data_IF_250456020792
#
_entry.id   IF_250456020792
#
_cell.length_a   1.000
_cell.length_b   1.000
_cell.length_c   1.000
_cell.angle_alpha   90.00
_cell.angle_beta   90.00
_cell.angle_gamma   90.00
#
_symmetry.space_group_name_H-M   'P 1'
#
loop_
_entity.id
_entity.type
_entity.pdbx_description
1 polymer ?
#
# COMPACT_ATOMS: atom_id res chain seq x y z
N UNK A 1 21.89 12.52 -49.64
CA UNK A 1 21.89 13.45 -48.44
C UNK A 1 20.72 12.84 -47.53
N UNK A 2 19.43 12.30 -47.66
CA UNK A 2 18.05 12.12 -47.26
C UNK A 2 18.22 11.01 -46.34
N UNK A 3 19.30 9.63 -47.04
CA UNK A 3 19.67 8.49 -46.05
C UNK A 3 19.86 8.18 -44.62
N UNK A 4 20.86 9.59 -44.72
CA UNK A 4 21.74 9.90 -43.58
C UNK A 4 21.07 10.14 -42.12
N UNK A 5 20.26 11.50 -42.41
CA UNK A 5 19.30 11.48 -41.74
C UNK A 5 18.27 10.99 -40.85
N UNK A 6 17.65 9.48 -41.74
CA UNK A 6 16.65 8.79 -41.40
C UNK A 6 17.43 7.57 -40.30
N UNK A 7 18.59 7.31 -40.06
CA UNK A 7 19.36 6.77 -39.69
C UNK A 7 19.69 7.13 -38.28
N UNK A 8 20.14 8.52 -37.79
CA UNK A 8 20.51 9.41 -36.79
C UNK A 8 19.39 9.59 -36.17
N UNK A 9 18.25 9.58 -36.64
CA UNK A 9 16.63 9.53 -35.57
C UNK A 9 16.52 8.14 -35.44
N UNK A 10 16.35 7.16 -36.33
CA UNK A 10 16.65 5.86 -35.70
C UNK A 10 17.14 5.42 -34.36
N UNK A 11 18.17 6.04 -34.50
CA UNK A 11 19.53 5.72 -32.99
C UNK A 11 18.63 6.22 -31.85
N UNK A 12 18.56 7.73 -32.32
CA UNK A 12 18.50 8.24 -30.84
C UNK A 12 17.54 7.39 -29.87
N UNK A 13 15.71 7.92 -30.81
CA UNK A 13 14.59 7.20 -30.29
C UNK A 13 14.64 5.78 -29.68
N UNK A 14 15.67 4.67 -30.24
CA UNK A 14 15.89 3.49 -29.94
C UNK A 14 16.53 3.66 -28.14
N UNK A 15 17.36 4.39 -28.29
CA UNK A 15 18.56 4.38 -26.88
C UNK A 15 17.44 5.34 -26.47
N UNK A 16 16.53 6.31 -26.16
CA UNK A 16 15.89 7.34 -25.27
C UNK A 16 14.78 6.29 -25.08
N UNK A 17 14.53 5.46 -25.37
CA UNK A 17 13.30 4.43 -25.64
C UNK A 17 14.11 2.96 -24.45
N UNK A 18 15.30 2.87 -24.92
CA UNK A 18 15.89 1.33 -23.92
C UNK A 18 16.38 2.47 -22.46
N UNK A 19 16.77 3.58 -22.51
CA UNK A 19 17.53 4.45 -21.18
C UNK A 19 16.23 4.36 -20.19
N UNK A 20 14.90 4.88 -20.50
CA UNK A 20 13.11 5.48 -19.74
C UNK A 20 12.93 3.67 -19.58
N UNK A 21 12.91 2.19 -20.55
CA UNK A 21 12.57 1.15 -19.66
C UNK A 21 13.59 0.75 -18.51
N UNK A 22 15.19 0.69 -19.04
CA UNK A 22 15.86 0.71 -17.59
C UNK A 22 15.54 1.11 -16.40
N UNK A 23 15.26 2.67 -16.69
CA UNK A 23 15.10 3.39 -15.49
C UNK A 23 13.87 2.81 -14.48
N UNK A 24 12.46 2.70 -15.20
CA UNK A 24 11.31 1.89 -14.97
C UNK A 24 11.40 0.66 -14.16
N UNK A 25 12.42 -0.31 -15.12
CA UNK A 25 12.75 -1.36 -14.18
C UNK A 25 13.18 -1.20 -12.82
N UNK A 26 14.26 -0.26 -12.74
CA UNK A 26 15.24 -0.10 -11.51
C UNK A 26 14.27 0.41 -10.83
N UNK A 27 13.27 1.46 -10.86
CA UNK A 27 12.27 1.89 -10.15
C UNK A 27 11.24 0.63 -9.44
N UNK A 28 11.00 -0.03 -10.51
CA UNK A 28 9.88 -1.31 -9.22
C UNK A 28 10.90 -2.07 -9.45
N UNK A 29 12.23 -2.61 -9.17
CA UNK A 29 12.76 -3.24 -8.24
C UNK A 29 13.05 -2.56 -6.99
N UNK A 30 13.70 -1.44 -7.04
CA UNK A 30 13.85 -0.82 -5.74
C UNK A 30 12.08 -0.82 -4.80
N UNK A 31 11.18 -0.63 -5.21
CA UNK A 31 9.85 -0.77 -4.59
C UNK A 31 9.59 -1.43 -4.18
N UNK A 32 10.06 -2.74 -4.80
CA UNK A 32 9.72 -4.02 -4.27
C UNK A 32 10.94 -4.93 -3.65
N UNK A 33 11.74 -4.33 -3.63
CA UNK A 33 12.97 -4.45 -2.76
C UNK A 33 12.34 -4.21 -1.13
N UNK A 34 11.69 -2.36 -0.94
CA UNK A 34 11.71 -1.96 0.11
C UNK A 34 10.20 -2.38 0.82
N UNK A 35 9.34 -3.11 -0.20
CA UNK A 35 8.35 -3.58 0.13
C UNK A 35 9.00 -4.79 1.04
N UNK A 36 9.61 -5.99 0.30
CA UNK A 36 10.57 -6.95 0.97
C UNK A 36 10.95 -6.84 2.45
N UNK A 37 11.65 -5.47 2.34
CA UNK A 37 12.57 -5.14 3.69
C UNK A 37 11.31 -4.45 4.70
N UNK A 38 10.74 -3.88 4.27
CA UNK A 38 9.73 -3.28 5.03
C UNK A 38 8.66 -4.53 5.87
N UNK A 39 8.49 -5.75 5.02
CA UNK A 39 7.75 -7.34 5.88
C UNK A 39 8.99 -7.48 6.29
N UNK A 40 10.20 -7.59 6.07
CA UNK A 40 11.55 -7.86 7.11
C UNK A 40 11.67 -7.30 8.13
N UNK A 41 11.38 -6.00 8.33
CA UNK A 41 11.39 -5.30 9.56
C UNK A 41 9.77 -5.45 10.17
N UNK A 42 8.85 -6.17 9.86
CA UNK A 42 8.15 -5.95 10.78
C UNK A 42 8.35 -7.48 11.50
N UNK A 43 8.77 -7.86 11.16
CA UNK A 43 9.61 -9.49 11.44
C UNK A 43 10.27 -9.22 12.41
N UNK A 44 11.41 -8.26 12.14
CA UNK A 44 12.77 -8.18 13.15
C UNK A 44 12.10 -7.17 14.34
N UNK A 45 11.38 -6.05 14.53
CA UNK A 45 10.60 -5.76 15.08
C UNK A 45 9.63 -6.60 15.94
N UNK A 46 9.33 -7.33 15.46
CA UNK A 46 8.30 -8.50 16.50
C UNK A 46 9.53 -9.33 17.10
N UNK A 47 9.92 -9.80 16.69
CA UNK A 47 11.16 -10.89 17.15
C UNK A 47 12.00 -10.08 18.80
N UNK A 48 12.40 -8.98 18.35
CA UNK A 48 12.49 -7.94 19.26
C UNK A 48 11.28 -7.77 20.67
N UNK A 49 10.52 -7.23 19.83
CA UNK A 49 9.26 -7.55 20.76
C UNK A 49 8.97 -8.43 21.44
N UNK A 50 8.95 -9.59 21.15
CA UNK A 50 8.77 -11.33 21.71
C UNK A 50 9.73 -10.92 22.87
N UNK A 51 11.37 -11.10 22.29
CA UNK A 51 11.92 -11.15 23.67
C UNK A 51 11.65 -10.35 24.59
N UNK A 52 11.18 -9.09 24.63
CA UNK A 52 11.04 -8.19 25.35
C UNK A 52 9.73 -8.21 26.55
N UNK A 53 9.47 -9.29 26.06
CA UNK A 53 7.59 -9.47 26.65
C UNK A 53 6.92 -8.55 25.99
N UNK A 54 7.04 -8.24 25.17
CA UNK A 54 5.48 -6.84 24.34
C UNK A 54 5.70 -5.61 24.68
N UNK A 55 6.68 -5.57 25.33
CA UNK A 55 6.95 -4.17 26.06
C UNK A 55 6.60 -3.21 25.21
N UNK A 56 7.12 -2.87 23.68
CA UNK A 56 6.92 -2.09 22.58
C UNK A 56 5.02 -1.79 22.38
N UNK A 57 4.38 -3.14 22.19
CA UNK A 57 2.86 -2.69 22.23
C UNK A 57 2.81 -1.63 22.91
N UNK A 58 2.56 -1.47 24.54
CA UNK A 58 1.84 -0.89 25.25
C UNK A 58 2.62 0.64 24.97
N UNK A 59 4.36 0.52 25.01
CA UNK A 59 5.09 1.82 24.72
C UNK A 59 4.40 2.66 23.41
N UNK A 60 4.20 2.28 22.09
CA UNK A 60 4.28 2.37 20.97
C UNK A 60 2.49 2.47 19.65
N UNK A 61 2.21 1.58 20.76
CA UNK A 61 0.98 1.87 20.32
C UNK A 61 -0.03 2.22 19.60
N UNK A 62 -0.81 2.98 19.18
CA UNK A 62 -2.29 3.75 19.15
C UNK A 62 -2.89 3.96 19.97
N UNK A 63 -3.34 5.05 21.12
CA UNK A 63 -3.92 4.68 22.64
C UNK A 63 -4.96 5.88 21.98
N UNK A 64 -6.17 6.17 21.84
CA UNK A 64 -7.00 6.72 21.05
C UNK A 64 -7.34 7.94 22.44
N UNK A 65 -7.54 9.00 21.69
CA UNK A 65 -7.49 10.39 22.88
C UNK A 65 -6.09 10.34 23.74
N UNK A 66 -5.41 9.73 23.11
CA UNK A 66 -4.02 10.20 24.36
C UNK A 66 -2.96 10.77 23.32
N UNK A 67 -2.37 11.36 24.14
CA UNK A 67 -0.90 11.86 23.52
C UNK A 67 -0.01 11.58 23.17
N UNK A 68 0.10 10.43 24.84
CA UNK A 68 0.77 9.22 24.52
C UNK A 68 1.01 8.68 23.36
N UNK A 69 -0.52 8.22 22.74
CA UNK A 69 -0.51 7.12 21.62
C UNK A 69 -0.57 7.67 20.50
N UNK A 70 -0.17 8.90 20.25
CA UNK A 70 -0.25 9.89 18.61
C UNK A 70 1.28 9.70 18.10
N UNK A 71 1.80 8.72 18.65
CA UNK A 71 2.95 8.24 18.02
C UNK A 71 2.45 6.74 17.64
N UNK A 72 1.79 6.25 17.41
CA UNK A 72 1.37 5.22 16.93
C UNK A 72 0.43 5.02 16.02
N UNK A 73 0.10 6.15 15.56
CA UNK A 73 -0.40 6.69 14.33
C UNK A 73 0.35 6.49 13.09
N UNK A 74 1.83 6.36 13.48
CA UNK A 74 2.87 6.18 12.36
C UNK A 74 3.34 4.66 12.83
N UNK A 75 3.53 4.62 14.02
CA UNK A 75 4.22 3.37 15.05
C UNK A 75 3.16 2.10 15.03
N UNK A 76 1.95 1.98 14.96
CA UNK A 76 1.46 0.74 15.09
C UNK A 76 1.32 -0.27 14.17
N UNK A 77 1.73 0.38 12.92
CA UNK A 77 1.65 -0.96 11.89
C UNK A 77 2.90 -2.02 11.71
N UNK A 78 3.91 -1.63 12.50
CA UNK A 78 5.17 -2.08 13.17
C UNK A 78 5.04 -3.25 14.45
N UNK A 79 4.03 -3.14 15.18
CA UNK A 79 3.68 -3.49 16.40
C UNK A 79 2.76 -4.88 16.10
N UNK A 80 3.01 -6.06 16.75
CA UNK A 80 2.30 -7.10 16.59
C UNK A 80 1.93 -7.74 17.60
N UNK A 81 0.49 -8.58 18.61
CA UNK A 81 0.75 -9.20 19.06
C UNK A 81 1.13 -10.77 20.03
N UNK A 82 1.06 -11.60 18.42
CA UNK A 82 1.65 -12.34 18.20
C UNK A 82 1.86 -12.95 17.22
N UNK A 83 2.68 -13.79 16.53
CA UNK A 83 3.42 -14.35 15.74
C UNK A 83 2.24 -14.94 14.71
N UNK A 84 1.13 -15.27 14.84
CA UNK A 84 -0.03 -15.65 14.23
C UNK A 84 -0.56 -14.36 13.36
N UNK A 85 -0.76 -13.25 14.41
CA UNK A 85 -0.93 -11.75 14.25
C UNK A 85 0.09 -11.53 12.77
N UNK A 86 1.13 -11.56 13.16
CA UNK A 86 1.94 -11.03 11.93
C UNK A 86 1.95 -11.76 11.00
N UNK A 87 1.97 -13.52 10.81
CA UNK A 87 1.93 -14.21 9.84
C UNK A 87 0.79 -14.00 9.02
N UNK A 88 -0.74 -13.61 9.65
CA UNK A 88 -1.52 -13.22 9.12
C UNK A 88 -1.70 -11.75 8.13
N UNK A 89 -0.59 -10.96 8.45
CA UNK A 89 -0.93 -9.75 8.35
C UNK A 89 -0.06 -9.99 7.04
N UNK A 90 1.49 -10.71 6.74
CA UNK A 90 2.36 -10.82 6.44
C UNK A 90 2.00 -11.52 4.47
N UNK A 91 0.88 -12.24 4.09
CA UNK A 91 0.63 -12.67 2.76
C UNK A 91 0.12 -11.70 2.53
N UNK A 92 -1.03 -10.97 2.74
CA UNK A 92 -1.56 -10.06 2.40
C UNK A 92 -0.71 -8.94 1.94
N UNK A 93 0.33 -8.39 3.07
CA UNK A 93 0.96 -7.34 2.53
C UNK A 93 1.84 -7.45 1.38
N UNK A 94 2.35 -8.74 1.61
CA UNK A 94 3.00 -8.81 0.32
C UNK A 94 2.37 -8.80 -1.20
N UNK A 95 1.03 -9.72 -1.31
CA UNK A 95 0.38 -9.55 -2.48
C UNK A 95 -0.30 -7.99 -2.76
N UNK A 96 -0.74 -7.15 -2.01
CA UNK A 96 -1.41 -6.09 -2.06
C UNK A 96 -0.47 -4.81 -2.36
N UNK A 97 1.01 -4.91 -1.19
CA UNK A 97 1.92 -4.45 -1.90
C UNK A 97 2.29 -4.23 -3.33
N UNK A 98 2.76 -5.55 -3.47
CA UNK A 98 3.00 -6.01 -4.72
C UNK A 98 2.28 -5.22 -5.95
N UNK A 99 0.68 -5.84 -5.85
CA UNK A 99 0.25 -5.17 -6.42
C UNK A 99 0.06 -3.19 -6.86
N UNK A 100 -0.04 -2.87 -5.50
CA UNK A 100 0.35 -1.59 -5.57
C UNK A 100 1.54 -0.94 -5.99
N UNK A 101 2.90 -1.57 -6.09
CA UNK A 101 4.29 -1.15 -6.80
C UNK A 101 3.93 -1.67 -8.23
N UNK A 102 3.17 -2.55 -8.59
CA UNK A 102 3.39 -2.65 -9.88
C UNK A 102 2.19 -1.58 -10.64
N UNK A 103 1.05 -1.45 -9.84
CA UNK A 103 0.30 -0.25 -10.39
C UNK A 103 -0.48 0.94 -10.09
N UNK A 104 1.23 1.40 -9.17
CA UNK A 104 1.24 2.90 -8.82
C UNK A 104 2.52 3.00 -8.86
N UNK A 105 3.22 3.91 -9.88
CA UNK A 105 4.31 4.19 -10.07
C UNK A 105 4.61 5.94 -9.49
N UNK A 106 3.87 6.85 -9.50
CA UNK A 106 4.85 8.02 -8.93
C UNK A 106 3.88 8.44 -7.09
N UNK A 107 3.03 7.41 -7.09
CA UNK A 107 2.17 8.28 -5.55
C UNK A 107 2.04 6.99 -4.52
N UNK A 108 3.29 6.48 -4.56
CA UNK A 108 3.46 5.28 -3.68
C UNK A 108 3.30 6.08 -1.83
N UNK A 109 4.27 7.18 -2.04
CA UNK A 109 4.73 7.94 -0.59
C UNK A 109 3.46 8.65 -0.37
N UNK A 110 2.79 9.38 -1.55
CA UNK A 110 1.22 10.68 -0.72
C UNK A 110 0.14 9.29 -0.85
N UNK A 111 -0.24 7.78 -1.33
CA UNK A 111 -0.88 7.23 -0.98
C UNK A 111 -0.73 6.41 0.51
N UNK A 112 0.30 6.01 1.07
CA UNK A 112 0.91 5.79 2.32
C UNK A 112 0.42 6.78 3.12
N UNK A 113 0.54 7.92 3.10
CA UNK A 113 0.83 9.06 4.08
C UNK A 113 -0.49 9.55 4.26
N UNK A 114 -1.58 9.55 3.18
CA UNK A 114 -2.78 9.86 3.67
C UNK A 114 -3.78 8.39 4.42
N UNK A 115 -3.00 7.42 3.86
CA UNK A 115 -3.71 6.28 4.52
C UNK A 115 -3.27 6.25 6.38
N UNK A 116 -2.03 6.39 6.59
CA UNK A 116 -1.25 6.27 8.03
C UNK A 116 -1.75 7.50 8.61
N UNK A 117 -1.41 9.00 8.01
CA UNK A 117 -1.88 10.44 8.44
C UNK A 117 -3.41 10.25 8.86
N UNK A 118 -4.44 10.38 7.82
CA UNK A 118 -5.74 10.20 8.12
C UNK A 118 -7.00 8.70 8.48
N UNK A 119 -6.10 8.01 8.12
CA UNK A 119 -6.89 6.82 8.87
C UNK A 119 -6.24 6.28 10.49
N UNK A 120 -5.13 6.78 10.43
CA UNK A 120 -4.31 6.77 12.09
C UNK A 120 -5.06 7.58 12.53
N UNK A 121 -5.51 8.88 12.13
CA UNK A 121 -5.55 10.07 13.07
C UNK A 121 -7.68 9.93 13.08
N UNK A 122 -8.04 9.42 12.06
CA UNK A 122 -9.22 9.09 12.70
C UNK A 122 -9.38 7.74 13.28
N UNK A 123 -8.68 7.04 13.59
CA UNK A 123 -8.69 5.67 14.64
C UNK A 123 -7.85 6.48 15.80
N UNK A 124 -7.08 7.26 15.85
CA UNK A 124 -6.95 8.08 17.38
C UNK A 124 -8.07 8.70 17.60
N UNK A 125 -8.97 9.39 16.68
CA UNK A 125 -9.86 10.36 17.34
C UNK A 125 -11.36 9.97 17.54
N UNK A 126 -11.34 8.45 17.30
CA UNK A 126 -12.53 7.76 17.03
C UNK A 126 -12.89 6.53 17.44
N UNK A 127 -11.48 5.84 17.65
CA UNK A 127 -11.56 4.62 18.28
C UNK A 127 -12.10 4.26 19.55
N UNK A 128 -11.92 2.73 19.54
CA UNK A 128 -12.22 2.05 21.24
C UNK A 128 -11.29 2.76 22.22
N UNK A 129 -11.28 2.28 23.43
CA UNK A 129 -10.15 3.00 24.33
C UNK A 129 -9.39 1.80 24.58
N UNK A 130 -8.53 1.03 23.78
CA UNK A 130 -7.83 0.02 23.71
C UNK A 130 -6.24 0.62 23.16
N UNK A 131 -5.50 -0.56 23.12
CA UNK A 131 -3.63 -0.10 22.33
C UNK A 131 -4.00 -0.80 21.08
N UNK A 132 -4.64 0.29 19.95
CA UNK A 132 -4.66 -0.70 18.72
C UNK A 132 -2.95 -0.83 17.83
N UNK A 133 -2.47 -2.01 17.34
CA UNK A 133 -1.25 -2.75 16.85
C UNK A 133 -1.79 -3.33 15.25
N UNK A 134 -0.83 -3.70 14.93
CA UNK A 134 -0.96 -4.30 13.42
C UNK A 134 -0.68 -3.74 12.05
N UNK A 135 -0.19 -4.07 11.53
CA UNK A 135 -0.39 -4.59 9.88
C UNK A 135 -1.63 -4.28 9.20
N UNK A 136 -2.40 -4.70 9.73
CA UNK A 136 -3.90 -4.83 9.80
C UNK A 136 -4.23 -3.60 8.32
N UNK A 137 -4.22 -2.13 9.57
CA UNK A 137 -4.77 -1.52 9.20
C UNK A 137 -3.80 -0.55 8.06
N UNK A 138 -2.58 -1.34 7.73
CA UNK A 138 -2.13 -1.33 5.94
C UNK A 138 -2.94 -2.06 4.73
N UNK A 139 -2.66 -2.93 5.20
CA UNK A 139 -3.75 -4.46 4.48
C UNK A 139 -5.06 -3.55 4.19
N UNK A 140 -5.82 -3.08 5.11
CA UNK A 140 -7.27 -2.48 5.07
C UNK A 140 -7.17 -1.33 4.05
N UNK A 141 -6.04 -0.58 4.23
CA UNK A 141 -5.51 0.35 3.25
C UNK A 141 -5.90 0.43 1.89
N UNK A 142 -4.35 0.02 1.70
CA UNK A 142 -4.57 -0.98 0.38
C UNK A 142 -5.39 -1.58 -0.05
N UNK A 143 -6.15 -2.16 0.54
CA UNK A 143 -7.49 -2.82 -0.38
C UNK A 143 -8.45 -2.07 -0.33
N UNK A 144 -8.71 -0.93 -0.11
CA UNK A 144 -9.78 0.30 -0.05
C UNK A 144 -9.38 1.14 -1.29
N UNK A 145 -8.02 1.37 -1.19
CA UNK A 145 -6.82 2.33 -2.64
C UNK A 145 -7.24 1.48 -3.54
N UNK A 146 -7.07 -0.05 -4.06
CA UNK A 146 -7.22 -0.75 -5.05
C UNK A 146 -8.47 -1.04 -6.16
N UNK A 147 -9.12 -1.20 -4.62
CA UNK A 147 -10.96 -1.67 -5.30
C UNK A 147 -11.19 0.04 -5.31
N UNK A 148 -11.06 0.85 -4.83
CA UNK A 148 -11.37 2.14 -5.27
C UNK A 148 -10.62 2.65 -6.52
N UNK A 149 -9.26 2.63 -6.86
CA UNK A 149 -8.86 3.25 -7.70
C UNK A 149 -9.36 2.18 -9.29
N UNK A 150 -9.71 0.87 -9.05
CA UNK A 150 -10.03 0.36 -10.23
C UNK A 150 -11.41 0.85 -10.68
N UNK A 151 -12.46 1.33 -9.68
CA UNK A 151 -13.75 2.01 -10.26
C UNK A 151 -13.77 3.75 -10.38
N UNK A 152 -12.47 3.83 -9.99
CA UNK A 152 -11.96 5.92 -10.78
C UNK A 152 -11.20 5.87 -12.02
N UNK A 153 -10.48 4.94 -12.01
CA UNK A 153 -9.07 4.49 -13.18
C UNK A 153 -9.62 4.13 -14.75
N UNK A 154 -10.69 3.27 -14.08
CA UNK A 154 -11.37 2.01 -15.17
C UNK A 154 -10.25 1.50 -16.17
N UNK A 155 -8.98 1.47 -15.82
CA UNK A 155 -7.85 0.57 -17.10
C UNK A 155 -8.12 -0.61 -16.91
N UNK A 156 -7.74 -1.09 -17.77
CA UNK A 156 -7.95 -2.91 -17.42
C UNK A 156 -7.04 -3.61 -16.64
N UNK A 157 -5.52 -2.60 -15.86
CA UNK A 157 -4.77 -3.25 -14.98
C UNK A 157 -5.41 -2.88 -13.99
N UNK A 158 -6.09 -1.41 -13.41
CA UNK A 158 -6.43 -1.28 -12.04
C UNK A 158 -7.91 -1.97 -11.96
N UNK A 159 -8.63 -2.29 -12.73
CA UNK A 159 -9.92 -3.25 -12.64
C UNK A 159 -9.21 -4.66 -12.51
N UNK A 160 -8.42 -5.00 -13.03
CA UNK A 160 -7.89 -6.64 -12.69
C UNK A 160 -7.10 -6.68 -11.33
N UNK A 161 -6.58 -5.77 -11.29
CA UNK A 161 -6.11 -5.13 -9.85
C UNK A 161 -7.09 -5.27 -8.79
N UNK A 162 -8.22 -4.93 -8.71
CA UNK A 162 -9.51 -4.61 -7.92
C UNK A 162 -9.98 -6.34 -7.70
N UNK A 163 -10.24 -6.72 -9.25
CA UNK A 163 -10.79 -7.55 -9.25
C UNK A 163 -10.02 -8.97 -8.27
N UNK A 164 -8.96 -8.92 -8.53
CA UNK A 164 -7.92 -9.86 -8.26
C UNK A 164 -8.14 -9.53 -6.53
N UNK A 165 -8.01 -8.38 -6.27
CA UNK A 165 -8.40 -8.23 -4.08
C UNK A 165 -9.26 -8.58 -4.11
N UNK A 166 -10.28 -8.24 -5.07
CA UNK A 166 -11.84 -8.49 -4.19
C UNK A 166 -11.97 -10.02 -3.83
N UNK A 167 -11.62 -10.57 -5.29
CA UNK A 167 -11.90 -12.01 -5.27
C UNK A 167 -11.27 -12.29 -3.66
N UNK A 168 -9.52 -12.73 -3.92
CA UNK A 168 -8.96 -13.08 -2.67
C UNK A 168 -9.05 -12.69 -1.34
N UNK A 169 -9.04 -11.74 -1.08
CA UNK A 169 -9.40 -10.74 0.24
C UNK A 169 -10.84 -10.00 0.58
N UNK A 170 -12.04 -10.29 -0.39
CA UNK A 170 -13.00 -9.58 -0.37
C UNK A 170 -13.35 -10.22 1.22
N UNK A 171 -13.02 -11.19 1.66
CA UNK A 171 -13.25 -11.69 3.34
C UNK A 171 -12.97 -11.02 4.49
N UNK A 172 -11.87 -10.33 4.19
CA UNK A 172 -11.40 -8.43 4.95
C UNK A 172 -12.98 -7.81 5.08
N UNK A 173 -13.74 -7.64 4.44
CA UNK A 173 -14.73 -7.12 4.60
C UNK A 173 -15.21 -6.90 6.20
N UNK A 174 -15.39 -8.35 6.14
CA UNK A 174 -15.64 -8.62 7.40
C UNK A 174 -15.17 -8.28 8.92
N UNK A 175 -14.00 -7.87 8.58
CA UNK A 175 -12.96 -7.49 9.78
C UNK A 175 -13.24 -5.70 10.07
N UNK A 176 -14.13 -5.38 8.89
CA UNK A 176 -14.81 -3.73 9.27
C UNK A 176 -15.66 -3.81 10.20
N UNK A 177 -16.07 -4.94 10.71
CA UNK A 177 -17.69 -4.69 11.60
C UNK A 177 -17.31 -5.38 12.98
N UNK A 178 -17.84 -4.98 14.11
CA UNK A 178 -17.64 -5.00 15.45
C UNK A 178 -18.12 -6.74 15.94
N UNK A 179 -17.52 -6.75 16.63
CA UNK A 179 -17.85 -8.29 17.50
C UNK A 179 -17.09 -8.89 17.23
N UNK A 180 -15.91 -8.93 16.88
CA UNK A 180 -14.57 -10.28 17.23
C UNK A 180 -13.40 -9.98 18.05
N UNK A 181 -13.00 -10.53 18.86
CA UNK A 181 -12.58 -10.13 19.73
C UNK A 181 -10.79 -9.99 19.71
N UNK A 182 -10.96 -9.12 19.95
CA UNK A 182 -8.53 -8.95 19.80
C UNK A 182 -8.72 -8.15 18.19
N UNK A 183 -9.97 -7.65 17.55
CA UNK A 183 -9.67 -7.00 16.20
C UNK A 183 -9.92 -5.69 16.70
N UNK A 184 -9.02 -4.69 16.20
CA UNK A 184 -9.43 -3.23 15.84
C UNK A 184 -10.17 -3.09 14.50
N UNK A 185 -11.43 -3.52 14.49
CA UNK A 185 -12.68 -3.29 13.59
C UNK A 185 -12.31 -1.54 12.94
N UNK A 186 -11.82 -0.73 13.92
CA UNK A 186 -12.25 0.75 13.33
C UNK A 186 -10.97 0.93 13.17
N UNK A 187 -10.03 0.53 13.64
CA UNK A 187 -8.27 0.46 12.60
C UNK A 187 -9.00 0.01 11.27
N UNK A 188 -9.71 -0.99 11.06
CA UNK A 188 -9.50 -1.75 9.74
C UNK A 188 -10.85 -0.67 8.80
N UNK A 189 -11.47 -0.29 9.07
CA UNK A 189 -12.89 0.41 8.65
C UNK A 189 -12.07 2.14 8.08
N UNK A 190 -11.60 2.80 9.12
CA UNK A 190 -11.20 4.08 8.92
C UNK A 190 -9.81 3.50 7.78
N UNK A 191 -8.55 3.01 8.08
CA UNK A 191 -7.92 2.93 7.50
C UNK A 191 -8.63 2.58 5.45
N UNK A 192 -9.45 1.81 5.80
CA UNK A 192 -9.96 1.13 4.27
C UNK A 192 -10.59 2.51 3.85
N UNK A 193 -11.38 3.49 4.28
CA UNK A 193 -12.14 4.83 3.86
C UNK A 193 -10.93 5.87 3.45
N UNK A 194 -9.42 5.83 4.28
CA UNK A 194 -8.63 6.36 3.51
C UNK A 194 -7.78 6.16 2.48
N UNK A 195 -7.64 5.03 2.58
CA UNK A 195 -7.22 3.88 1.12
C UNK A 195 -8.20 4.34 -0.08
N UNK A 196 -9.53 4.52 0.15
CA UNK A 196 -10.03 4.48 -0.77
C UNK A 196 -10.32 6.00 -0.76
N UNK A 197 -10.64 7.03 -0.10
CA UNK A 197 -10.06 8.41 -0.19
C UNK A 197 -8.81 9.12 -0.81
N UNK A 198 -7.58 8.17 -0.97
CA UNK A 198 -6.08 8.68 -1.22
C UNK A 198 -6.58 8.36 -2.75
N UNK A 199 -7.16 7.12 -3.29
CA UNK A 199 -7.73 7.30 -5.02
C UNK A 199 -8.24 7.88 -5.33
N UNK A 200 -8.99 9.12 -4.97
CA UNK A 200 -9.79 10.22 -5.64
C UNK A 200 -9.11 11.67 -5.45
N UNK A 201 -8.15 11.38 -4.14
CA UNK A 201 -7.21 12.67 -4.29
C UNK A 201 -5.75 12.78 -5.16
N UNK A 202 -5.40 11.30 -4.73
CA UNK A 202 -4.07 11.14 -5.15
C UNK A 202 -3.97 11.04 -6.46
N UNK A 203 -3.80 11.97 -7.58
CA UNK A 203 -3.97 11.51 -8.96
C UNK A 203 -3.24 10.42 -9.30
N UNK A 204 -3.51 9.11 -9.76
CA UNK A 204 -2.13 8.23 -10.27
C UNK A 204 -2.47 8.28 -11.74
N UNK A 205 -1.32 8.93 -12.83
CA UNK A 205 -1.36 8.86 -13.70
C UNK A 205 -1.19 7.50 -14.09
N UNK A 206 -1.53 6.58 -14.71
CA UNK A 206 -1.22 5.04 -15.30
C UNK A 206 -0.89 5.83 -16.35
N UNK A 207 1.04 5.13 -16.51
CA UNK A 207 1.57 5.66 -17.94
C UNK A 207 1.04 4.09 -18.60
N UNK A 208 0.55 4.41 -19.57
CA UNK A 208 -0.33 3.09 -20.55
C UNK A 208 1.44 3.38 -21.59
N UNK A 209 2.06 2.48 -22.09
CA UNK A 209 2.66 2.25 -22.90
C UNK A 209 1.72 2.44 -24.15
N UNK A 210 1.61 3.28 -24.92
CA UNK A 210 0.98 3.37 -26.29
C UNK A 210 2.05 2.01 -27.11
N UNK A 211 1.42 0.57 -26.98
CA UNK A 211 1.81 0.16 -27.90
C UNK A 211 1.79 0.29 -29.19
N UNK A 212 2.35 0.72 -29.91
CA UNK A 212 2.28 0.90 -31.54
C UNK A 212 1.17 1.93 -31.59
N UNK A 213 1.88 3.03 -32.64
CA UNK A 213 0.93 3.91 -33.15
C UNK A 213 0.72 3.49 -34.62
N UNK A 214 -0.40 2.79 -34.97
CA UNK A 214 -1.00 2.63 -36.14
C UNK A 214 -1.98 3.65 -36.19
N UNK A 215 -1.43 4.65 -37.00
CA UNK A 215 -2.19 5.85 -37.13
C UNK A 215 -3.20 5.08 -38.37
N UNK A 216 -4.51 4.66 -38.52
CA UNK A 216 -5.17 4.51 -38.99
C UNK A 216 -6.00 5.85 -39.94
N UNK A 217 -5.59 6.39 -40.65
CA UNK A 217 -6.35 7.06 -41.20
C UNK A 217 -7.29 6.72 -41.88
#
# INVERSE_FOLDING_TARGET
MQRAKAVEGSVGTSTVANMMNRDHMRAFFRRTAALVAFVALLWAVHLLNWIIGYGLNPAFGLIPRHVSGLDGVIAMPLLHGSFAHLMANTLPLLVMGGLLVATTTRALLPVNAVMIGLGGGLVWRFGSSAIHIGASGLVFGWFGFLVARGLVDRSPITLGAALVVGVLYGSLLWGVFPGQPGVSWEAHLFRALAGAAAAFLVRTHVHVPRLGGVDLD
#
